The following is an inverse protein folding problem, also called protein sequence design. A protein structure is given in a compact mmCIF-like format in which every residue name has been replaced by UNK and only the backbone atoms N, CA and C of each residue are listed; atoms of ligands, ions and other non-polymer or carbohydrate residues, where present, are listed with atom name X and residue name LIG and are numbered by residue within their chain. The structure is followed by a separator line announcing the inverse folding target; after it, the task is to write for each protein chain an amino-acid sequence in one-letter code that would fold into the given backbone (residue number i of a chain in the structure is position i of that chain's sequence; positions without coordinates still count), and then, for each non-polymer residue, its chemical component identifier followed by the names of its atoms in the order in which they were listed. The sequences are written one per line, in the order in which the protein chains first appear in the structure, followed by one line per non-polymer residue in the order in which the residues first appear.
data_IF_565320523512
#
_entry.id   IF_565320523512
#
_cell.length_a   1.000
_cell.length_b   1.000
_cell.length_c   1.000
_cell.angle_alpha   90.00
_cell.angle_beta   90.00
_cell.angle_gamma   90.00
#
_symmetry.space_group_name_H-M   'P 1'
#
loop_
_entity.id
_entity.type
_entity.pdbx_description
1 polymer ?
#
# COMPACT_ATOMS: atom_id res chain seq x y z
N UNK A 1 19.08 -12.98 -5.09
CA UNK A 1 17.42 -12.08 -5.62
C UNK A 1 18.15 -11.01 -4.31
N UNK A 2 18.56 -10.77 -3.28
CA UNK A 2 18.77 -9.14 -2.75
C UNK A 2 19.73 -8.30 -3.32
N UNK A 3 20.74 -9.02 -3.52
CA UNK A 3 21.98 -8.69 -4.24
C UNK A 3 21.98 -8.13 -5.52
N UNK A 4 20.87 -8.43 -6.16
CA UNK A 4 20.32 -8.29 -7.67
C UNK A 4 19.47 -6.91 -7.32
N UNK A 5 18.73 -6.80 -6.55
CA UNK A 5 17.86 -5.86 -5.97
C UNK A 5 18.40 -4.80 -5.28
N UNK A 6 19.45 -4.67 -4.43
CA UNK A 6 20.44 -3.85 -4.32
C UNK A 6 20.95 -3.06 -5.24
N UNK A 7 21.58 -3.78 -6.53
CA UNK A 7 21.95 -3.12 -7.49
C UNK A 7 21.35 -2.57 -8.34
N UNK A 8 19.90 -3.05 -8.57
CA UNK A 8 18.84 -2.69 -9.41
C UNK A 8 18.15 -1.02 -8.53
N UNK A 9 18.02 -0.72 -7.32
CA UNK A 9 17.36 -0.19 -6.41
C UNK A 9 18.25 0.58 -5.33
N UNK A 10 19.08 1.70 -6.03
CA UNK A 10 19.86 2.85 -5.12
C UNK A 10 19.06 2.99 -4.06
N UNK A 11 19.33 2.69 -2.85
CA UNK A 11 19.10 3.36 -1.57
C UNK A 11 17.81 2.12 -0.78
N UNK A 12 18.05 0.83 -1.07
CA UNK A 12 17.07 0.15 -0.60
C UNK A 12 17.72 -0.71 0.94
N UNK A 13 16.58 -0.47 2.03
CA UNK A 13 16.40 -0.77 3.25
C UNK A 13 17.74 0.50 4.01
N UNK A 14 17.25 1.71 3.15
CA UNK A 14 18.13 2.57 3.73
C UNK A 14 16.88 3.29 5.29
N UNK A 15 17.02 3.14 6.18
CA UNK A 15 16.79 3.50 7.13
C UNK A 15 16.75 4.60 8.10
N UNK A 16 15.83 5.44 7.85
CA UNK A 16 15.27 6.79 8.97
C UNK A 16 14.80 5.89 10.50
N UNK A 17 14.16 7.24 10.75
CA UNK A 17 13.77 6.81 12.33
C UNK A 17 12.22 7.17 11.92
N UNK A 18 11.72 5.78 11.22
CA UNK A 18 10.72 5.81 10.86
C UNK A 18 9.76 4.39 11.14
N UNK A 19 8.87 4.44 10.79
CA UNK A 19 8.20 2.92 11.30
C UNK A 19 7.82 2.33 10.00
N UNK A 20 8.64 0.94 9.76
CA UNK A 20 9.11 0.10 9.08
C UNK A 20 7.58 -0.22 8.25
N UNK A 21 6.94 -1.24 9.15
CA UNK A 21 5.23 -1.80 8.44
C UNK A 21 4.35 -1.07 10.02
N UNK A 22 3.01 -0.42 8.99
CA UNK A 22 2.25 -0.55 10.33
C UNK A 22 1.05 -1.97 9.33
N UNK A 23 1.21 -2.41 10.48
CA UNK A 23 -0.01 -3.70 10.10
C UNK A 23 -1.23 -3.29 10.88
N UNK A 24 -2.73 -3.37 10.52
CA UNK A 24 -3.55 -2.87 10.97
C UNK A 24 -4.89 -4.26 10.27
N UNK A 25 -5.53 -5.10 11.89
CA UNK A 25 -6.02 -6.00 12.04
C UNK A 25 -6.97 -5.85 13.44
N UNK A 26 -7.86 -4.63 12.94
CA UNK A 26 -8.80 -3.83 14.42
C UNK A 26 -10.10 -4.06 13.73
N UNK A 27 -10.81 -4.98 13.26
CA UNK A 27 -11.80 -5.25 13.02
C UNK A 27 -12.98 -3.90 12.34
N UNK A 28 -12.47 -3.20 11.47
CA UNK A 28 -13.50 -2.58 11.02
C UNK A 28 -12.85 -0.94 11.59
N UNK A 29 -12.33 -0.95 11.99
CA UNK A 29 -11.83 0.54 12.71
C UNK A 29 -10.34 0.88 12.23
N UNK A 30 -9.47 0.45 11.04
CA UNK A 30 -9.01 1.18 10.22
C UNK A 30 -8.95 1.73 9.53
N UNK A 31 -9.90 2.36 9.10
CA UNK A 31 -10.13 4.08 8.39
C UNK A 31 -9.70 4.90 9.02
N UNK A 32 -10.33 4.89 10.46
CA UNK A 32 -9.47 5.92 11.85
C UNK A 32 -8.39 6.14 11.89
N UNK A 33 -7.76 4.82 11.93
CA UNK A 33 -6.41 4.70 12.03
C UNK A 33 -5.84 5.37 10.95
N UNK A 34 -5.91 5.04 9.33
CA UNK A 34 -5.57 5.08 8.02
C UNK A 34 -5.62 7.12 7.96
N UNK A 35 -6.53 7.58 8.63
CA UNK A 35 -6.75 9.08 7.96
C UNK A 35 -5.99 9.37 9.22
N UNK A 36 -5.65 9.01 10.17
CA UNK A 36 -4.49 9.61 11.34
C UNK A 36 -3.04 9.78 9.94
N UNK A 37 -2.54 9.10 9.30
CA UNK A 37 -1.48 8.83 8.19
C UNK A 37 -1.24 10.05 6.72
N UNK A 38 -3.00 10.57 6.63
CA UNK A 38 -2.77 11.84 5.87
C UNK A 38 -2.15 13.22 6.28
N UNK A 39 -2.26 13.19 8.12
CA UNK A 39 -1.84 14.62 8.67
C UNK A 39 -0.36 14.84 8.56
N UNK A 40 -0.41 15.95 8.66
CA UNK A 40 1.12 16.56 8.35
C UNK A 40 2.07 16.12 9.34
N UNK A 41 0.92 15.83 11.01
CA UNK A 41 1.52 15.44 12.24
C UNK A 41 1.32 14.05 12.50
N UNK A 42 1.56 13.09 11.24
CA UNK A 42 1.62 11.99 11.65
C UNK A 42 3.04 11.18 11.83
N UNK A 43 3.09 10.11 12.17
CA UNK A 43 4.84 9.51 12.27
C UNK A 43 4.58 9.12 10.73
N UNK A 44 5.88 8.99 10.18
CA UNK A 44 6.08 8.64 8.25
C UNK A 44 6.35 7.16 8.80
N UNK A 45 5.37 6.62 7.99
CA UNK A 45 5.44 5.46 8.31
C UNK A 45 5.98 4.67 6.20
N UNK A 46 6.62 3.87 6.53
CA UNK A 46 7.01 3.17 4.89
C UNK A 46 6.09 2.50 4.45
N UNK A 47 5.54 1.55 5.01
CA UNK A 47 4.35 0.57 4.19
C UNK A 47 3.86 0.66 5.59
N UNK A 48 2.27 0.16 4.99
CA UNK A 48 0.78 -0.11 5.85
C UNK A 48 0.13 -1.19 4.87
N UNK A 49 -0.16 -2.49 6.07
CA UNK A 49 -1.19 -3.50 5.35
C UNK A 49 -2.34 -3.32 6.33
N UNK A 50 -3.66 -3.74 5.85
CA UNK A 50 -5.02 -3.57 6.77
C UNK A 50 -5.66 -4.18 5.72
N UNK A 51 -6.56 -5.12 6.42
CA UNK A 51 -7.78 -5.78 6.63
C UNK A 51 -9.13 -4.92 5.93
N UNK A 52 -9.63 -4.83 4.46
CA UNK A 52 -11.00 -4.71 4.00
C UNK A 52 -12.20 -5.55 4.06
N UNK A 53 -13.26 -5.48 4.91
CA UNK A 53 -14.41 -6.54 5.02
C UNK A 53 -15.67 -5.38 5.01
N UNK A 54 -15.97 -5.12 3.53
CA UNK A 54 -16.93 -4.48 3.22
C UNK A 54 -18.25 -4.58 4.50
N UNK A 55 -18.81 -5.92 4.84
CA UNK A 55 -19.40 -6.06 6.08
C UNK A 55 -19.10 -5.53 7.38
N UNK A 56 -17.92 -5.02 7.69
CA UNK A 56 -17.24 -4.96 9.09
C UNK A 56 -17.06 -3.26 8.80
N UNK A 57 -16.75 -2.98 7.53
CA UNK A 57 -16.52 -1.35 7.48
C UNK A 57 -17.63 -0.62 7.27
N UNK A 58 -17.23 0.78 7.74
CA UNK A 58 -18.74 1.41 7.48
C UNK A 58 -18.63 2.71 6.78
N UNK A 59 -17.41 2.64 5.93
CA UNK A 59 -17.45 3.10 4.61
C UNK A 59 -16.42 2.48 3.89
N UNK A 60 -16.76 2.98 2.46
CA UNK A 60 -16.43 2.08 1.45
C UNK A 60 -14.56 2.10 1.07
N UNK A 61 -13.99 0.99 0.48
CA UNK A 61 -12.69 1.02 0.33
C UNK A 61 -12.05 2.09 -0.18
N UNK A 62 -12.77 2.17 -1.55
CA UNK A 62 -12.63 3.82 -2.05
C UNK A 62 -12.60 4.56 -1.30
N UNK A 63 -12.46 5.04 -0.67
CA UNK A 63 -12.73 6.28 0.06
C UNK A 63 -11.14 6.27 1.09
N UNK A 64 -11.34 5.07 1.89
CA UNK A 64 -9.74 5.28 2.12
C UNK A 64 -8.26 5.00 1.44
N UNK A 65 -8.31 4.28 0.28
CA UNK A 65 -7.42 4.42 -0.98
C UNK A 65 -7.50 5.44 -1.36
N UNK A 66 -8.59 6.23 -2.07
CA UNK A 66 -7.92 7.84 -2.12
C UNK A 66 -7.63 8.42 -0.78
N UNK A 67 -7.96 8.61 0.23
CA UNK A 67 -7.41 9.48 1.23
C UNK A 67 -5.94 8.99 1.05
N UNK A 68 -5.54 7.82 1.10
CA UNK A 68 -3.89 7.15 1.31
C UNK A 68 -3.54 7.93 0.22
N UNK A 69 -3.90 7.93 -1.55
CA UNK A 69 -3.25 8.47 -2.44
C UNK A 69 -3.03 9.59 -2.62
N UNK A 70 -3.68 10.56 -2.07
CA UNK A 70 -3.76 11.83 -1.86
C UNK A 70 -2.88 12.08 -0.50
N UNK A 71 -2.76 11.36 0.49
CA UNK A 71 -1.70 10.97 1.49
C UNK A 71 0.04 10.74 0.91
N UNK A 72 0.28 10.46 -0.50
CA UNK A 72 1.22 9.79 -0.95
C UNK A 72 1.62 8.60 -0.87
N UNK A 73 0.59 7.57 -0.57
CA UNK A 73 0.98 5.83 -0.60
C UNK A 73 0.19 5.71 -1.83
N UNK A 74 0.76 4.91 -2.18
CA UNK A 74 0.19 3.73 -3.48
C UNK A 74 -0.05 2.70 -2.88
N UNK A 75 -1.38 2.33 -3.12
CA UNK A 75 -2.05 1.09 -2.39
C UNK A 75 -1.93 -0.12 -3.68
N UNK A 76 -2.41 -1.87 -2.92
CA UNK A 76 -2.11 -3.01 -4.14
C UNK A 76 -3.32 -3.93 -3.03
N UNK A 77 -4.15 -4.73 -3.94
CA UNK A 77 -4.68 -5.23 -3.36
C UNK A 77 -3.91 -6.42 -3.32
N UNK A 78 -3.94 -7.54 -1.98
CA UNK A 78 -2.98 -8.53 -2.07
C UNK A 78 -3.92 -9.67 -2.00
N UNK A 79 -2.99 -10.67 -3.12
CA UNK A 79 -3.58 -12.28 -3.40
C UNK A 79 -2.57 -13.20 -2.70
N UNK A 80 -2.56 -14.22 -3.17
CA UNK A 80 -1.60 -15.08 -2.53
C UNK A 80 -0.85 -15.16 -3.17
N UNK A 81 -0.55 -14.78 -4.61
CA UNK A 81 0.64 -14.34 -5.84
C UNK A 81 1.14 -12.85 -5.68
N UNK A 82 0.31 -12.25 -6.36
CA UNK A 82 0.18 -10.70 -6.80
C UNK A 82 -0.09 -9.50 -5.72
N UNK A 83 0.65 -8.68 -5.92
CA UNK A 83 0.03 -7.04 -5.54
C UNK A 83 -0.61 -6.80 -7.35
N UNK A 84 -1.85 -6.23 -6.70
CA UNK A 84 -2.44 -5.49 -7.56
C UNK A 84 -3.11 -4.10 -7.71
N UNK A 85 -2.09 -3.02 -8.45
CA UNK A 85 -2.51 -1.45 -7.95
C UNK A 85 -4.03 -1.22 -8.12
N UNK A 86 -4.37 -0.79 -7.18
CA UNK A 86 -5.84 -0.51 -6.85
C UNK A 86 -5.52 1.08 -6.30
N UNK A 87 -4.67 2.11 -6.31
CA UNK A 87 -4.60 3.51 -5.97
C UNK A 87 -4.78 4.18 -7.71
N UNK A 88 -5.50 5.26 -7.50
CA UNK A 88 -5.23 6.75 -8.71
C UNK A 88 -6.02 6.07 -9.56
N UNK A 89 -5.52 6.04 -10.98
CA UNK A 89 -5.92 5.69 -12.30
C UNK A 89 -6.32 4.21 -12.29
N UNK A 90 -5.74 3.40 -11.40
CA UNK A 90 -5.90 1.97 -10.99
C UNK A 90 -7.14 1.64 -10.86
N UNK A 91 -7.91 2.57 -10.18
CA UNK A 91 -9.17 1.98 -9.12
C UNK A 91 -9.81 2.34 -10.30
N UNK A 92 -10.95 1.63 -9.63
CA UNK A 92 -12.63 1.70 -10.47
C UNK A 92 -13.76 1.40 -9.54
N UNK A 93 -14.61 2.22 -9.36
CA UNK A 93 -15.50 1.86 -8.52
C UNK A 93 -16.83 0.70 -8.70
N UNK A 94 -16.62 0.19 -9.83
CA UNK A 94 -17.39 -0.85 -10.45
C UNK A 94 -16.99 -2.07 -10.07
N UNK A 95 -15.42 -2.35 -9.89
CA UNK A 95 -14.44 -3.76 -9.24
C UNK A 95 -14.55 -3.34 -7.75
N UNK A 96 -15.11 -2.40 -6.77
CA UNK A 96 -15.04 -2.80 -5.56
C UNK A 96 -16.11 -4.00 -5.20
N UNK A 97 -15.80 -4.69 -4.54
CA UNK A 97 -16.02 -6.03 -4.17
C UNK A 97 -16.27 -5.73 -2.65
N UNK A 98 -17.58 -5.89 -1.95
CA UNK A 98 -16.97 -6.15 -0.33
C UNK A 98 -17.13 -7.42 0.03
N UNK A 99 -15.81 -7.91 -0.16
CA UNK A 99 -15.44 -9.50 0.31
C UNK A 99 -13.74 -8.97 1.35
N UNK A 100 -13.63 -9.86 1.94
CA UNK A 100 -12.66 -9.51 2.65
C UNK A 100 -11.03 -9.66 1.73
N UNK A 101 -10.45 -8.55 2.49
CA UNK A 101 -9.57 -8.27 1.54
C UNK A 101 -8.43 -8.00 2.13
N UNK A 102 -7.34 -8.21 1.45
CA UNK A 102 -5.62 -7.73 1.99
C UNK A 102 -4.76 -6.55 1.62
N UNK A 103 -5.00 -5.47 2.26
CA UNK A 103 -4.42 -4.22 1.18
C UNK A 103 -2.60 -4.20 2.00
N UNK A 104 -2.05 -3.73 1.04
CA UNK A 104 -0.76 -3.20 0.97
C UNK A 104 -0.64 -1.93 0.24
N UNK A 105 0.45 -0.76 0.89
CA UNK A 105 0.44 0.50 0.60
C UNK A 105 1.76 0.80 0.75
N UNK A 106 2.75 1.62 0.17
CA UNK A 106 3.98 2.09 0.17
C UNK A 106 3.85 3.75 -0.09
N UNK A 107 5.25 4.30 -0.09
CA UNK A 107 5.14 5.75 -0.64
C UNK A 107 5.56 5.15 -1.77
N UNK A 108 5.00 6.46 -3.01
CA UNK A 108 5.24 6.25 -4.23
C UNK A 108 6.57 6.90 -4.34
N UNK A 109 7.11 6.44 -5.30
CA UNK A 109 8.49 6.74 -5.25
C UNK A 109 9.71 6.15 -4.47
N UNK A 110 9.01 4.98 -3.54
CA UNK A 110 10.07 4.59 -2.50
C UNK A 110 10.69 3.66 -3.43
N UNK A 111 12.13 3.57 -3.22
CA UNK A 111 12.73 1.86 -3.94
C UNK A 111 12.42 0.70 -3.40
N UNK A 112 12.35 0.38 -2.08
CA UNK A 112 11.61 -0.49 -1.65
C UNK A 112 10.01 -1.04 -1.89
N UNK A 113 9.21 -0.26 -1.86
CA UNK A 113 8.14 -0.53 -2.83
C UNK A 113 8.14 -0.42 -4.22
N UNK A 114 8.97 0.07 -5.36
CA UNK A 114 9.15 -0.22 -6.63
C UNK A 114 9.82 -2.03 -6.53
N UNK A 115 10.61 -2.44 -5.74
CA UNK A 115 11.35 -3.36 -5.69
C UNK A 115 10.14 -4.75 -5.09
N UNK A 116 9.23 -4.56 -4.37
CA UNK A 116 8.49 -5.59 -3.86
C UNK A 116 7.56 -5.58 -4.84
N UNK A 117 7.17 -4.75 -5.42
CA UNK A 117 6.13 -5.03 -6.88
C UNK A 117 6.56 -5.66 -7.93
N UNK A 118 7.68 -5.24 -8.46
CA UNK A 118 8.65 -6.08 -9.31
C UNK A 118 8.67 -7.23 -9.07
N UNK A 119 9.46 -7.54 -7.83
CA UNK A 119 9.21 -9.39 -7.75
C UNK A 119 7.52 -10.19 -7.13
N UNK A 120 6.68 -9.42 -6.99
CA UNK A 120 5.28 -9.71 -7.03
C UNK A 120 4.68 -9.97 -8.23
N UNK A 121 5.20 -8.88 -9.54
CA UNK A 121 4.38 -8.69 -10.74
C UNK A 121 5.21 -10.18 -11.39
N UNK A 122 6.47 -10.57 -11.41
CA UNK A 122 6.89 -11.49 -12.18
C UNK A 122 7.70 -10.55 -13.28
N UNK A 123 7.75 -9.28 -13.01
CA UNK A 123 8.03 -8.30 -14.31
C UNK A 123 9.33 -7.10 -13.79
N UNK A 124 10.40 -7.14 -13.24
CA UNK A 124 11.64 -6.39 -13.36
C UNK A 124 11.50 -5.45 -14.70
N UNK A 125 11.16 -4.22 -14.11
CA UNK A 125 11.24 -2.83 -15.54
C UNK A 125 10.01 -2.68 -15.83
N UNK A 126 8.70 -3.02 -15.20
CA UNK A 126 7.45 -2.38 -15.70
C UNK A 126 6.84 -1.33 -14.76
N UNK A 127 7.62 -0.70 -14.20
CA UNK A 127 6.81 0.41 -13.34
C UNK A 127 6.89 1.89 -13.71
N UNK A 128 5.25 2.68 -14.20
CA UNK A 128 5.08 3.33 -15.08
C UNK A 128 5.92 4.70 -14.66
N UNK A 129 6.62 5.27 -15.12
CA UNK A 129 7.36 6.53 -15.31
C UNK A 129 6.76 8.02 -15.12
#
# INVERSE_FOLDING_TARGET
VVNAAEKAFQGLGASSRRIFLLKLDIEGMEPAVLRFLSRPTSPEVKFVSFEYAGNVWREPLSGVVKDLYAAGYFCFLMTQERLFPVSGPFWDDIYELPMWSNLFCGRDGDPDLEALVQLHSGAVGLWPR
#
